data_IF_374958017690
#
_entry.id   IF_374958017690
#
_cell.length_a   1.000
_cell.length_b   1.000
_cell.length_c   1.000
_cell.angle_alpha   90.00
_cell.angle_beta   90.00
_cell.angle_gamma   90.00
#
_symmetry.space_group_name_H-M   'P 1'
#
loop_
_entity.id
_entity.type
_entity.pdbx_description
1 polymer ?
#
# COMPACT_ATOMS: atom_id res chain seq x y z
N UNK A 1 1.21 14.66 -10.79
CA UNK A 1 0.76 13.36 -11.03
C UNK A 1 -0.73 13.10 -10.65
N UNK A 2 -1.75 12.83 -11.06
CA UNK A 2 -2.55 11.97 -10.06
C UNK A 2 -2.98 10.75 -10.37
N UNK A 3 -2.69 9.57 -9.75
CA UNK A 3 -2.79 8.52 -9.54
C UNK A 3 -3.99 7.68 -8.79
N UNK A 4 -5.18 7.02 -9.86
CA UNK A 4 -6.06 6.09 -9.24
C UNK A 4 -5.25 5.33 -8.75
N UNK A 5 -6.39 4.74 -7.47
CA UNK A 5 -5.71 3.65 -6.36
C UNK A 5 -7.04 2.28 -6.75
N UNK A 6 -6.96 1.12 -6.96
CA UNK A 6 -7.31 0.13 -6.88
C UNK A 6 -6.97 -0.76 -5.71
N UNK A 7 -7.71 -1.58 -4.89
CA UNK A 7 -7.27 -2.36 -3.94
C UNK A 7 -7.59 -3.96 -5.10
N UNK A 8 -6.73 -5.23 -4.65
CA UNK A 8 -7.22 -6.30 -4.71
C UNK A 8 -8.14 -6.88 -3.77
N UNK A 9 -8.78 -7.89 -3.80
CA UNK A 9 -9.55 -8.60 -2.89
C UNK A 9 -9.09 -8.88 -1.46
N UNK A 10 -7.12 -9.10 -1.59
CA UNK A 10 -6.72 -9.33 -0.26
C UNK A 10 -6.76 -8.33 0.11
N UNK A 11 -5.89 -7.70 -0.07
CA UNK A 11 -5.76 -5.58 0.43
C UNK A 11 -7.24 -5.33 1.05
N UNK A 12 -8.00 -5.50 0.72
CA UNK A 12 -9.58 -5.65 1.58
C UNK A 12 -9.39 -6.12 2.75
N UNK A 13 -9.33 -7.59 2.20
CA UNK A 13 -9.31 -8.30 3.36
C UNK A 13 -8.60 -7.80 4.54
N UNK A 14 -6.75 -7.77 4.33
CA UNK A 14 -6.16 -7.40 5.11
C UNK A 14 -6.41 -5.83 5.78
N UNK A 15 -7.04 -4.53 5.22
CA UNK A 15 -7.44 -3.98 5.52
C UNK A 15 -8.60 -3.79 6.62
N UNK A 16 -9.68 -5.07 6.31
CA UNK A 16 -10.96 -4.90 6.97
C UNK A 16 -10.20 -5.36 8.31
N UNK A 17 -9.59 -5.77 8.77
CA UNK A 17 -8.54 -7.20 9.86
C UNK A 17 -7.93 -6.13 10.86
N UNK A 18 -8.09 -4.53 10.15
CA UNK A 18 -6.99 -3.72 11.25
C UNK A 18 -8.30 -3.39 12.02
N UNK A 19 -7.16 -2.65 12.96
CA UNK A 19 -8.20 -1.57 14.24
C UNK A 19 -8.43 -0.08 12.82
N UNK A 20 -9.65 0.52 13.62
CA UNK A 20 -10.55 1.43 13.16
C UNK A 20 -8.82 2.75 12.87
N UNK A 21 -8.60 2.65 13.73
CA UNK A 21 -7.13 3.73 14.18
C UNK A 21 -6.21 3.55 12.76
N UNK A 22 -5.84 2.38 12.72
CA UNK A 22 -4.43 1.97 11.88
C UNK A 22 -4.69 1.92 10.22
N UNK A 23 -6.42 1.13 10.21
CA UNK A 23 -7.14 1.72 8.52
C UNK A 23 -7.25 3.03 8.44
N UNK A 24 -7.57 3.59 8.99
CA UNK A 24 -7.62 5.15 8.93
C UNK A 24 -6.12 5.87 8.27
N UNK A 25 -5.39 5.36 9.74
CA UNK A 25 -4.09 5.99 8.81
C UNK A 25 -3.48 5.67 7.50
N UNK A 26 -3.78 4.55 7.66
CA UNK A 26 -3.07 3.63 6.09
C UNK A 26 -3.81 4.17 4.88
N UNK A 27 -5.14 4.50 5.07
CA UNK A 27 -6.22 5.07 3.57
C UNK A 27 -5.56 6.58 4.11
N UNK A 28 -5.31 7.40 4.55
CA UNK A 28 -4.93 8.80 4.60
C UNK A 28 -3.74 8.53 3.86
N UNK A 29 -2.72 7.77 3.92
CA UNK A 29 -1.64 7.19 3.55
C UNK A 29 -1.63 6.97 2.07
N UNK A 30 -2.64 6.06 1.92
CA UNK A 30 -3.14 6.17 0.22
C UNK A 30 -3.49 6.83 -0.53
N UNK A 31 -4.52 7.81 0.22
CA UNK A 31 -5.07 9.52 -0.68
C UNK A 31 -3.30 10.05 -1.01
N UNK A 32 -2.60 10.21 0.00
CA UNK A 32 -2.09 10.97 -0.53
C UNK A 32 -1.02 10.47 -1.59
N UNK A 33 -0.59 8.80 -1.77
CA UNK A 33 0.11 8.43 -2.39
C UNK A 33 -0.29 8.85 -3.88
N UNK A 34 -1.50 8.97 -4.16
CA UNK A 34 -2.11 9.62 -5.43
C UNK A 34 -1.63 10.45 -5.61
N UNK A 35 -1.15 11.61 -5.06
CA UNK A 35 -0.65 12.56 -5.31
C UNK A 35 0.91 12.23 -5.89
N UNK A 36 1.90 11.98 -6.84
CA UNK A 36 3.01 11.82 -7.36
C UNK A 36 3.94 10.84 -6.10
N UNK A 37 3.54 10.00 -5.67
CA UNK A 37 3.82 8.82 -5.13
C UNK A 37 4.09 9.30 -3.25
N UNK A 38 3.79 10.10 -3.05
CA UNK A 38 3.63 10.93 -1.95
C UNK A 38 4.57 10.32 -0.50
N UNK A 39 5.17 9.74 0.20
CA UNK A 39 5.61 8.97 0.99
C UNK A 39 7.04 8.35 1.24
N UNK A 40 7.17 7.23 2.05
CA UNK A 40 7.92 6.46 2.48
C UNK A 40 8.08 4.79 1.36
N UNK A 41 7.88 5.87 0.00
CA UNK A 41 7.97 4.76 -1.41
C UNK A 41 9.27 4.27 -1.26
N UNK A 42 9.19 3.07 -1.86
CA UNK A 42 10.50 1.92 -1.86
C UNK A 42 10.05 1.14 -3.48
N UNK A 43 11.00 1.11 -4.02
CA UNK A 43 10.82 -0.31 -5.39
C UNK A 43 11.71 -1.12 -4.90
N UNK A 44 11.18 -2.42 -4.81
CA UNK A 44 11.56 -3.72 -4.30
C UNK A 44 11.95 -4.37 -5.74
N UNK A 45 13.61 -5.21 -5.57
CA UNK A 45 14.35 -5.67 -6.51
C UNK A 45 13.41 -7.00 -6.25
N UNK A 46 13.68 -7.51 -7.99
CA UNK A 46 12.96 -8.93 -8.23
C UNK A 46 11.81 -9.10 -7.08
N UNK A 47 10.61 -8.62 -6.59
CA UNK A 47 9.41 -8.58 -5.90
C UNK A 47 8.31 -8.36 -6.98
N UNK A 48 7.25 -9.16 -6.88
CA UNK A 48 6.07 -8.48 -7.06
C UNK A 48 4.96 -8.57 -6.26
N UNK A 49 4.42 -7.57 -5.93
CA UNK A 49 4.58 -6.35 -6.37
C UNK A 49 6.19 -5.15 -6.43
N UNK A 50 5.97 -4.76 -7.38
CA UNK A 50 7.13 -4.03 -7.09
C UNK A 50 7.18 -3.02 -6.17
N UNK A 51 6.63 -2.00 -5.39
CA UNK A 51 6.53 -1.32 -4.71
C UNK A 51 6.32 -1.32 -3.31
N UNK A 52 6.49 -0.46 -2.50
CA UNK A 52 5.87 -0.80 -0.65
C UNK A 52 5.97 0.92 -0.19
N UNK A 53 4.79 1.07 0.01
CA UNK A 53 5.05 1.93 0.51
C UNK A 53 4.74 1.82 2.72
N UNK A 54 5.63 3.09 3.41
CA UNK A 54 5.37 2.14 4.83
C UNK A 54 4.63 3.42 5.57
N UNK A 55 4.36 3.00 6.57
CA UNK A 55 3.12 3.40 7.11
C UNK A 55 3.31 3.31 8.50
N UNK A 56 4.19 3.31 9.35
CA UNK A 56 4.82 3.35 10.79
C UNK A 56 4.57 1.74 10.96
N UNK A 57 4.34 0.56 11.47
CA UNK A 57 4.33 -0.55 11.66
C UNK A 57 4.21 -1.25 10.39
N UNK A 58 3.35 -1.26 9.29
CA UNK A 58 2.35 -1.72 8.35
C UNK A 58 3.22 -1.26 6.95
N UNK A 59 3.47 -2.06 6.27
CA UNK A 59 3.74 -1.98 4.81
C UNK A 59 2.54 -2.34 3.64
N UNK A 60 2.41 -1.47 2.98
CA UNK A 60 1.50 -1.73 1.74
C UNK A 60 2.09 -1.86 0.45
N UNK A 61 1.74 -3.18 -0.18
CA UNK A 61 2.73 -3.84 -1.58
C UNK A 61 1.89 -3.25 -2.56
N UNK A 62 1.96 -2.62 -3.38
CA UNK A 62 1.40 -2.10 -4.37
C UNK A 62 2.65 -2.29 -5.58
N UNK A 63 2.07 -2.03 -6.86
CA UNK A 63 2.04 -1.92 -8.40
C UNK A 63 1.86 -0.58 -8.72
N UNK A 64 2.57 0.03 -10.00
CA UNK A 64 2.44 0.95 -10.78
C UNK A 64 1.46 0.61 -12.19
N UNK A 65 1.01 0.81 -12.86
CA UNK A 65 0.55 0.36 -13.96
C UNK A 65 -0.41 1.81 -14.59
N UNK A 66 0.51 2.27 -15.81
CA UNK A 66 0.20 3.84 -16.34
C UNK A 66 -0.03 4.81 -15.07
N UNK A 67 -1.02 4.91 -14.85
CA UNK A 67 -1.61 6.09 -13.73
C UNK A 67 -2.46 5.58 -13.01
N UNK A 68 -2.39 3.72 -12.45
CA UNK A 68 -3.35 3.59 -11.77
C UNK A 68 -1.91 2.77 -10.99
N UNK A 69 -2.38 3.07 -9.23
CA UNK A 69 -1.66 1.95 -8.35
C UNK A 69 -2.45 0.75 -7.98
N UNK A 70 -2.06 0.16 -7.80
CA UNK A 70 -2.63 -1.53 -7.53
C UNK A 70 -2.40 -1.72 -6.32
N UNK A 71 -3.15 -1.96 -5.17
CA UNK A 71 -2.49 -2.46 -4.14
C UNK A 71 -2.60 -3.84 -3.76
N UNK A 72 -2.24 -4.75 -3.45
CA UNK A 72 -2.11 -5.91 -3.14
C UNK A 72 -2.41 -6.75 -1.78
N UNK A 73 -1.29 -5.72 -0.98
CA UNK A 73 -1.55 -6.33 -0.08
C UNK A 73 -1.00 -5.41 1.28
N UNK A 74 -1.43 -5.44 2.40
CA UNK A 74 -1.28 -4.13 3.95
C UNK A 74 -1.22 -5.10 4.89
N UNK A 75 0.56 -5.25 5.16
CA UNK A 75 1.10 -6.19 5.95
C UNK A 75 1.75 -5.69 7.16
N UNK A 76 1.70 -6.15 8.07
CA UNK A 76 2.44 -5.77 9.58
C UNK A 76 3.64 -5.88 8.78
N UNK A 77 4.30 -5.60 9.45
CA UNK A 77 6.18 -5.42 9.53
C UNK A 77 6.36 -6.78 9.48
N UNK A 78 5.75 -7.48 11.00
CA UNK A 78 6.59 -8.80 11.18
C UNK A 78 6.10 -9.79 10.33
N UNK A 79 5.05 -9.76 9.00
CA UNK A 79 4.46 -10.47 8.39
C UNK A 79 4.47 -10.58 7.05
N UNK A 80 5.36 -9.15 6.80
CA UNK A 80 5.36 -8.60 5.26
C UNK A 80 6.70 -9.17 4.25
N UNK A 81 7.60 -9.81 5.10
CA UNK A 81 8.48 -10.66 4.51
C UNK A 81 8.68 -11.82 4.61
N UNK A 82 7.65 -12.73 5.36
CA UNK A 82 7.05 -14.16 5.24
C UNK A 82 6.41 -14.77 3.91
#
# INVERSE_FOLDING_TARGET
>A
MQYSVQFKPRAMKDLAALSQENRRRILAKIEGLQDNLAGDVKRLTNFTPEYRLRVGDYRILFEINNSMIIIYRVKHRRNAYS
#
